data_IF_745508833455
#
_entry.id   IF_745508833455
#
_cell.length_a   1.000
_cell.length_b   1.000
_cell.length_c   1.000
_cell.angle_alpha   90.00
_cell.angle_beta   90.00
_cell.angle_gamma   90.00
#
_symmetry.space_group_name_H-M   'P 1'
#
loop_
_entity.id
_entity.type
_entity.pdbx_description
1 polymer ?
#
# COMPACT_ATOMS: atom_id res chain seq x y z
N UNK A 1 -37.62 -37.26 15.30
CA UNK A 1 -36.40 -37.50 14.51
C UNK A 1 -36.94 -35.88 14.22
N UNK A 2 -36.03 -35.34 14.86
CA UNK A 2 -35.12 -33.67 14.23
C UNK A 2 -34.31 -32.75 14.39
N UNK A 3 -32.93 -33.67 14.46
CA UNK A 3 -31.94 -33.14 14.03
C UNK A 3 -31.80 -31.37 13.12
N UNK A 4 -30.59 -31.28 13.43
CA UNK A 4 -30.18 -29.76 12.46
C UNK A 4 -30.91 -28.52 13.21
N UNK A 5 -30.05 -27.67 13.59
CA UNK A 5 -28.66 -27.42 13.54
C UNK A 5 -28.35 -26.47 14.04
N UNK A 6 -26.74 -25.89 14.97
CA UNK A 6 -26.79 -25.13 16.08
C UNK A 6 -26.23 -23.90 15.15
N UNK A 7 -27.28 -22.61 15.67
CA UNK A 7 -26.85 -21.71 15.31
C UNK A 7 -25.52 -21.11 15.69
N UNK A 8 -24.52 -21.46 14.95
CA UNK A 8 -23.44 -20.81 14.91
C UNK A 8 -23.50 -19.13 14.62
N UNK A 9 -23.61 -18.31 15.39
CA UNK A 9 -23.47 -16.87 15.33
C UNK A 9 -22.22 -16.54 15.54
N UNK A 10 -21.49 -16.58 14.73
CA UNK A 10 -20.11 -16.42 14.31
C UNK A 10 -19.66 -15.63 12.95
N UNK A 11 -20.06 -14.90 12.37
CA UNK A 11 -19.79 -13.92 11.57
C UNK A 11 -19.99 -12.43 11.61
N UNK A 12 -19.45 -11.49 12.11
CA UNK A 12 -19.76 -9.95 12.39
C UNK A 12 -18.41 -9.55 12.73
N UNK A 13 -17.03 -9.93 13.31
CA UNK A 13 -16.21 -9.40 13.08
C UNK A 13 -15.10 -9.65 12.06
N UNK A 14 -14.98 -10.57 11.51
CA UNK A 14 -14.26 -10.86 10.39
C UNK A 14 -14.24 -10.09 9.19
N UNK A 15 -15.24 -10.03 8.89
CA UNK A 15 -15.53 -9.00 7.45
C UNK A 15 -15.39 -7.57 7.82
N UNK A 16 -15.74 -7.06 8.62
CA UNK A 16 -15.49 -5.53 9.48
C UNK A 16 -13.65 -5.32 9.47
N UNK A 17 -13.01 -6.52 10.12
CA UNK A 17 -11.81 -6.27 10.15
C UNK A 17 -10.90 -6.53 8.96
N UNK A 18 -11.57 -7.67 7.51
CA UNK A 18 -10.96 -7.63 6.56
C UNK A 18 -11.48 -6.16 5.69
N UNK A 19 -12.36 -5.45 5.42
CA UNK A 19 -13.24 -4.35 5.08
C UNK A 19 -11.71 -3.13 5.50
N UNK A 20 -11.73 -2.86 6.74
CA UNK A 20 -10.76 -1.81 7.44
C UNK A 20 -9.19 -2.18 7.36
N UNK A 21 -9.07 -3.56 7.28
CA UNK A 21 -7.46 -3.52 6.77
C UNK A 21 -7.32 -3.25 4.98
N UNK A 22 -8.21 -3.51 4.28
CA UNK A 22 -8.33 -3.21 2.74
C UNK A 22 -8.07 -1.89 2.81
N UNK A 23 -8.90 -1.05 3.13
CA UNK A 23 -8.94 0.39 3.20
C UNK A 23 -7.87 0.68 4.20
N UNK A 24 -7.45 0.63 4.73
CA UNK A 24 -5.99 1.33 5.88
C UNK A 24 -5.07 0.75 4.64
N UNK A 25 -5.18 -0.42 4.27
CA UNK A 25 -4.11 -0.60 2.88
C UNK A 25 -3.95 0.23 2.03
N UNK A 26 -5.22 0.63 1.16
CA UNK A 26 -5.48 1.26 0.07
C UNK A 26 -4.95 2.50 0.51
N UNK A 27 -5.43 3.53 1.58
CA UNK A 27 -5.08 4.49 1.87
C UNK A 27 -3.52 4.81 2.09
N UNK A 28 -2.70 3.67 2.08
CA UNK A 28 -1.32 3.70 2.49
C UNK A 28 -0.70 3.78 1.43
N UNK A 29 -0.93 2.68 0.14
CA UNK A 29 -0.66 2.99 -1.36
C UNK A 29 -1.28 4.01 -1.86
N UNK A 30 -2.14 4.88 -2.16
CA UNK A 30 -2.67 6.26 -2.32
C UNK A 30 -1.78 6.60 -1.73
N UNK A 31 -1.25 7.09 -0.52
CA UNK A 31 -0.44 7.72 -0.11
C UNK A 31 1.09 7.81 -0.73
N UNK A 32 1.61 6.72 -0.44
CA UNK A 32 3.00 6.02 -0.99
C UNK A 32 3.03 6.85 -2.53
N UNK A 33 1.68 6.16 -3.35
CA UNK A 33 2.13 6.92 -4.78
C UNK A 33 2.48 8.58 -4.43
N UNK A 34 1.42 9.47 -4.12
CA UNK A 34 1.07 10.29 -3.94
C UNK A 34 2.66 11.23 -3.46
N UNK A 35 3.29 10.43 -2.77
CA UNK A 35 4.58 10.71 -2.27
C UNK A 35 5.82 10.40 -3.17
N UNK A 36 5.97 9.39 -3.43
CA UNK A 36 6.69 9.27 -4.84
C UNK A 36 6.69 10.31 -5.91
N UNK A 37 5.46 10.35 -6.03
CA UNK A 37 4.96 11.46 -7.38
C UNK A 37 6.01 12.97 -6.75
N UNK A 38 5.20 13.68 -5.91
CA UNK A 38 5.90 14.58 -5.13
C UNK A 38 7.60 14.90 -4.89
N UNK A 39 8.21 13.61 -4.85
CA UNK A 39 9.78 13.40 -4.51
C UNK A 39 10.31 13.42 -5.74
N UNK A 40 9.86 13.19 -6.70
CA UNK A 40 10.18 12.70 -8.08
C UNK A 40 10.19 14.05 -8.77
N UNK A 41 8.93 14.67 -8.52
CA UNK A 41 9.07 16.04 -9.71
C UNK A 41 9.43 17.00 -8.73
N UNK A 42 9.94 17.11 -7.45
CA UNK A 42 10.28 18.16 -6.78
C UNK A 42 11.52 18.12 -6.36
N UNK A 43 12.16 16.64 -6.45
CA UNK A 43 13.75 16.62 -6.31
C UNK A 43 14.38 15.38 -7.90
N UNK A 44 14.01 15.95 -8.76
CA UNK A 44 14.41 14.40 -9.97
C UNK A 44 15.34 13.46 -9.92
N UNK A 45 16.52 14.47 -9.36
CA UNK A 45 18.05 14.25 -9.47
C UNK A 45 17.84 13.31 -7.93
N UNK A 46 17.36 13.25 -7.08
CA UNK A 46 17.41 13.19 -5.66
C UNK A 46 17.05 11.42 -5.29
N UNK A 47 17.97 11.45 -5.04
CA UNK A 47 17.50 8.89 -4.66
C UNK A 47 17.12 9.36 -3.15
N UNK A 48 15.59 9.45 -3.24
CA UNK A 48 14.86 9.39 -2.09
C UNK A 48 14.77 7.74 -1.59
N UNK A 49 14.50 7.60 -0.33
CA UNK A 49 14.82 6.12 0.64
C UNK A 49 13.22 5.43 0.81
N UNK A 50 13.41 4.40 0.94
CA UNK A 50 11.75 4.17 1.66
C UNK A 50 11.14 4.70 2.64
N UNK A 51 12.64 4.92 3.57
CA UNK A 51 12.34 5.73 5.17
C UNK A 51 11.71 6.54 4.91
N UNK A 52 12.48 7.63 4.17
CA UNK A 52 11.52 9.22 3.46
C UNK A 52 10.59 9.77 3.10
N UNK A 53 10.07 8.46 2.18
CA UNK A 53 8.77 7.97 1.66
C UNK A 53 7.73 7.55 2.94
N UNK A 54 8.12 6.78 3.99
CA UNK A 54 7.35 6.32 5.04
C UNK A 54 7.40 7.57 5.69
N UNK A 55 8.14 8.26 6.39
CA UNK A 55 7.87 9.71 7.19
C UNK A 55 7.42 10.74 6.24
N UNK A 56 7.47 10.91 4.86
CA UNK A 56 6.10 11.67 4.30
C UNK A 56 4.86 11.57 4.69
N UNK A 57 4.82 9.85 4.33
CA UNK A 57 3.46 9.33 4.26
C UNK A 57 2.70 9.24 6.01
N UNK A 58 3.48 9.23 6.57
CA UNK A 58 3.79 9.03 8.58
C UNK A 58 2.86 7.37 8.27
N UNK A 59 3.79 6.41 7.63
CA UNK A 59 3.58 5.26 8.05
C UNK A 59 4.58 4.52 8.28
N UNK A 60 4.85 2.96 8.18
CA UNK A 60 6.12 2.46 8.28
C UNK A 60 6.89 2.33 7.79
N UNK A 61 8.18 2.19 7.79
CA UNK A 61 9.08 1.53 6.38
C UNK A 61 8.88 0.42 6.37
N UNK A 62 8.43 -0.80 6.50
CA UNK A 62 8.19 -1.97 5.94
C UNK A 62 6.82 -1.91 5.09
N UNK A 63 5.84 -1.06 5.33
CA UNK A 63 4.36 -0.70 4.35
C UNK A 63 5.06 -0.05 3.06
N UNK A 64 5.63 0.82 2.98
CA UNK A 64 6.18 1.94 2.03
C UNK A 64 7.34 0.95 1.33
N UNK A 65 8.26 0.22 1.26
CA UNK A 65 8.88 -1.29 1.10
C UNK A 65 8.15 -1.71 0.54
N UNK A 66 6.93 -2.57 0.92
CA UNK A 66 6.14 -3.53 0.90
C UNK A 66 5.04 -3.24 -0.98
N UNK A 67 4.83 -1.94 -0.82
CA UNK A 67 3.74 -1.32 -1.29
C UNK A 67 4.77 -0.70 -3.10
N UNK A 68 5.86 0.01 -2.38
CA UNK A 68 7.02 0.06 -3.79
C UNK A 68 7.29 -0.82 -4.41
N UNK A 69 7.64 -2.67 -3.65
CA UNK A 69 7.14 -3.23 -4.49
C UNK A 69 6.45 -3.89 -5.50
N UNK A 70 5.78 -3.62 -4.97
CA UNK A 70 4.48 -4.21 -5.71
C UNK A 70 4.75 -2.91 -7.14
N UNK A 71 4.70 -1.71 -6.95
CA UNK A 71 4.67 -0.46 -7.92
C UNK A 71 5.99 -1.24 -8.93
N UNK A 72 7.18 -1.55 -8.10
CA UNK A 72 8.09 -2.14 -9.18
C UNK A 72 7.61 -3.72 -10.19
N UNK A 73 6.84 -4.06 -9.23
CA UNK A 73 6.12 -5.46 -10.32
C UNK A 73 5.21 -5.02 -11.12
N UNK A 74 4.67 -4.53 -11.17
CA UNK A 74 3.42 -3.56 -11.92
C UNK A 74 3.63 -2.94 -12.78
N UNK A 75 4.91 -2.27 -12.91
CA UNK A 75 6.34 -1.47 -13.86
C UNK A 75 5.57 -0.15 -13.85
N UNK A 76 4.87 0.79 -12.97
CA UNK A 76 4.58 1.89 -12.01
C UNK A 76 6.47 2.72 -11.79
N UNK A 77 6.87 2.01 -11.15
CA UNK A 77 8.03 2.37 -10.73
C UNK A 77 9.03 1.73 -11.39
N UNK A 78 10.37 2.17 -11.60
CA UNK A 78 11.53 1.78 -12.33
C UNK A 78 12.27 0.69 -10.90
N UNK A 79 12.71 -0.52 -11.80
CA UNK A 79 13.59 -1.41 -10.80
C UNK A 79 14.48 -1.30 -10.70
N UNK A 80 15.82 -0.35 -11.75
CA UNK A 80 16.68 0.50 -10.94
C UNK A 80 16.61 1.29 -11.00
N UNK A 81 15.99 2.23 -11.14
CA UNK A 81 15.99 3.42 -10.36
C UNK A 81 14.76 3.81 -9.50
N UNK A 82 14.65 5.17 -9.04
CA UNK A 82 13.85 4.94 -7.90
C UNK A 82 13.07 6.12 -8.63
N UNK A 83 12.76 6.30 -10.30
CA UNK A 83 12.26 7.25 -10.59
C UNK A 83 10.83 6.17 -11.56
N UNK A 84 10.23 7.30 -11.57
CA UNK A 84 8.01 6.98 -11.76
C UNK A 84 8.40 6.53 -13.57
N UNK A 85 8.26 5.45 -13.83
CA UNK A 85 8.10 5.41 -15.50
C UNK A 85 6.69 5.82 -15.58
N UNK A 86 6.40 6.73 -16.02
CA UNK A 86 5.41 7.50 -16.33
C UNK A 86 5.30 7.29 -17.89
N UNK A 87 4.71 5.47 -18.10
CA UNK A 87 4.36 4.91 -19.30
C UNK A 87 3.15 6.17 -19.80
N UNK A 88 3.12 7.09 -20.77
CA UNK A 88 2.45 8.14 -21.43
C UNK A 88 1.59 6.68 -22.92
#
# INVERSE_FOLDING_TARGET
MLLLGKTSLKSTGYDEEHRISNTAYKRSYERIIDAIENLTESYPDYPWTYREVAEFCGCEAETAIRISRELKKQGILDKNTRHLRICS
#
